data_IF_079251622375
#
_entry.id   IF_079251622375
#
_cell.length_a   1.000
_cell.length_b   1.000
_cell.length_c   1.000
_cell.angle_alpha   90.00
_cell.angle_beta   90.00
_cell.angle_gamma   90.00
#
_symmetry.space_group_name_H-M   'P 1'
#
loop_
_entity.id
_entity.type
_entity.pdbx_description
1 polymer ?
#
# COMPACT_ATOMS: atom_id res chain seq x y z
N UNK A 1 21.24 31.58 -3.63
CA UNK A 1 21.48 33.18 -3.39
C UNK A 1 20.28 33.79 -2.88
N UNK A 2 20.24 34.02 -1.57
CA UNK A 2 19.05 34.66 -0.88
C UNK A 2 19.91 36.19 -0.69
N UNK A 3 18.60 37.08 -1.23
CA UNK A 3 18.38 38.29 -2.19
C UNK A 3 18.30 38.39 -0.54
N UNK A 4 19.24 39.12 0.49
CA UNK A 4 18.82 40.09 1.68
C UNK A 4 19.29 41.45 1.45
N UNK A 5 17.89 42.04 1.18
CA UNK A 5 17.43 43.51 1.30
C UNK A 5 17.54 43.85 2.85
N UNK A 6 19.12 44.57 2.75
CA UNK A 6 18.95 45.35 4.13
C UNK A 6 18.27 46.53 4.11
N UNK A 7 17.78 46.67 5.28
CA UNK A 7 16.64 47.87 5.19
C UNK A 7 17.38 48.88 5.93
N UNK A 8 17.14 50.25 5.95
CA UNK A 8 18.19 51.51 6.32
C UNK A 8 18.57 51.78 7.29
N UNK A 9 17.59 50.68 8.66
CA UNK A 9 18.40 50.99 9.92
C UNK A 9 19.48 49.75 10.28
N UNK A 10 19.63 49.44 8.86
CA UNK A 10 21.51 48.03 9.09
C UNK A 10 20.44 46.64 10.01
N UNK A 11 19.49 46.68 9.77
CA UNK A 11 19.11 45.02 10.82
C UNK A 11 18.42 44.82 9.26
N UNK A 12 18.73 43.47 9.36
CA UNK A 12 18.37 42.49 8.89
C UNK A 12 16.97 41.56 9.03
N UNK A 13 16.19 42.32 8.14
CA UNK A 13 14.48 41.88 8.22
C UNK A 13 14.46 40.42 7.58
N UNK A 14 14.57 40.20 8.40
CA UNK A 14 14.11 38.70 8.43
C UNK A 14 12.97 38.44 7.79
N UNK A 15 12.13 38.38 6.71
CA UNK A 15 11.03 37.74 6.28
C UNK A 15 10.52 36.35 5.68
N UNK A 16 10.15 35.53 7.45
CA UNK A 16 9.52 34.46 7.25
C UNK A 16 8.73 33.62 6.26
N UNK A 17 9.24 32.72 5.39
CA UNK A 17 8.58 32.42 4.26
C UNK A 17 7.20 31.75 4.66
N UNK A 18 6.10 32.23 4.16
CA UNK A 18 5.20 31.31 4.86
C UNK A 18 5.08 29.57 4.80
N UNK A 19 4.59 29.11 5.56
CA UNK A 19 4.59 27.65 6.28
C UNK A 19 3.77 27.61 4.50
N UNK A 20 4.71 26.70 3.36
CA UNK A 20 3.81 26.41 2.66
C UNK A 20 2.97 24.90 3.26
N UNK A 21 2.16 25.26 2.50
CA UNK A 21 0.88 24.61 3.32
C UNK A 21 0.15 23.57 2.31
N UNK A 22 1.13 22.41 2.31
CA UNK A 22 0.95 21.17 1.59
C UNK A 22 -0.53 20.74 1.56
N UNK A 23 -1.21 21.03 0.16
CA UNK A 23 -2.30 20.58 -0.21
C UNK A 23 -1.53 18.94 -0.22
N UNK A 24 -2.46 17.98 0.01
CA UNK A 24 -2.25 16.48 -0.46
C UNK A 24 -2.95 16.27 -1.89
N UNK A 25 -2.03 16.21 -2.66
CA UNK A 25 -2.23 15.78 -4.06
C UNK A 25 -2.86 14.46 -3.86
N UNK A 26 -3.37 14.21 -5.19
CA UNK A 26 -3.58 12.54 -4.99
C UNK A 26 -2.81 11.71 -5.24
N UNK A 27 -1.33 12.06 -5.70
CA UNK A 27 -0.12 11.40 -5.97
C UNK A 27 0.46 11.26 -4.92
N UNK A 28 0.18 12.37 -4.06
CA UNK A 28 1.13 12.19 -2.70
C UNK A 28 0.44 10.65 -1.75
N UNK A 29 -1.11 10.68 -1.41
CA UNK A 29 -1.45 9.65 -1.46
C UNK A 29 -0.94 8.43 -1.51
N UNK A 30 -0.82 8.86 -3.22
CA UNK A 30 -0.17 7.46 -4.11
C UNK A 30 0.97 6.77 -3.63
N UNK A 31 1.99 8.13 -2.86
CA UNK A 31 2.84 7.56 -2.70
C UNK A 31 3.38 6.93 -1.11
N UNK A 32 2.66 7.51 -0.38
CA UNK A 32 2.35 7.51 1.19
C UNK A 32 1.79 5.77 0.91
N UNK A 33 0.48 5.64 0.59
CA UNK A 33 0.28 4.20 0.71
C UNK A 33 0.91 3.22 0.04
N UNK A 34 1.81 3.42 -1.00
CA UNK A 34 2.92 2.42 -1.55
C UNK A 34 3.90 2.43 -0.30
N UNK A 35 4.36 3.10 0.15
CA UNK A 35 5.22 3.04 1.52
C UNK A 35 4.81 1.81 2.66
N UNK A 36 3.79 2.58 2.91
CA UNK A 36 2.98 1.60 4.01
C UNK A 36 2.74 0.57 3.55
N UNK A 37 1.92 -0.01 2.48
CA UNK A 37 1.93 -1.16 2.16
C UNK A 37 2.93 -1.96 1.89
N UNK A 38 4.41 -1.43 1.31
CA UNK A 38 5.39 -2.48 1.40
C UNK A 38 6.01 -2.44 2.47
N UNK A 39 5.86 -1.34 4.12
CA UNK A 39 6.40 -1.65 5.01
C UNK A 39 5.10 -3.04 5.76
N UNK A 40 4.41 -2.94 5.21
CA UNK A 40 3.04 -3.91 6.16
C UNK A 40 3.93 -5.30 5.15
N UNK A 41 4.03 -5.97 3.90
CA UNK A 41 4.44 -6.67 3.43
C UNK A 41 5.48 -7.02 4.11
N UNK A 42 6.44 -6.44 4.03
CA UNK A 42 7.75 -6.62 5.46
C UNK A 42 7.61 -7.04 6.88
N UNK A 43 6.79 -6.67 7.09
CA UNK A 43 6.26 -7.44 8.63
C UNK A 43 5.61 -8.73 8.48
N UNK A 44 4.52 -8.87 7.27
CA UNK A 44 3.70 -9.71 6.77
C UNK A 44 4.93 -11.23 6.93
N UNK A 45 6.03 -10.79 5.60
CA UNK A 45 7.11 -11.98 5.46
C UNK A 45 7.54 -12.48 6.65
N UNK A 46 8.22 -11.59 7.39
CA UNK A 46 8.16 -11.98 8.91
C UNK A 46 7.56 -12.71 9.61
N UNK A 47 6.51 -12.77 9.48
CA UNK A 47 5.54 -13.34 9.96
C UNK A 47 5.17 -14.62 9.59
N UNK A 48 5.02 -15.38 8.15
CA UNK A 48 4.71 -15.71 7.19
C UNK A 48 5.92 -16.81 7.40
N UNK A 49 7.12 -16.55 6.88
CA UNK A 49 8.24 -17.30 7.07
C UNK A 49 8.59 -17.83 7.93
N UNK A 50 8.20 -17.12 9.49
CA UNK A 50 8.16 -17.77 10.87
C UNK A 50 6.62 -19.36 10.61
N UNK A 51 5.52 -18.92 10.29
CA UNK A 51 4.69 -19.96 10.29
C UNK A 51 5.13 -21.09 9.22
N UNK A 52 5.95 -20.58 8.04
CA UNK A 52 6.78 -22.19 7.69
C UNK A 52 6.94 -22.98 8.60
N UNK A 53 7.78 -22.73 9.68
CA UNK A 53 8.51 -23.58 10.22
C UNK A 53 7.41 -24.43 10.43
N UNK A 54 6.20 -24.49 10.76
CA UNK A 54 5.35 -25.71 11.28
C UNK A 54 4.99 -26.68 10.28
N UNK A 55 5.54 -26.60 8.82
CA UNK A 55 5.66 -27.42 7.86
C UNK A 55 6.40 -28.52 8.19
N UNK A 56 7.09 -28.72 8.89
CA UNK A 56 8.22 -29.49 9.39
C UNK A 56 7.45 -30.75 10.07
N UNK A 57 5.93 -30.74 10.65
CA UNK A 57 5.49 -31.50 12.14
C UNK A 57 3.68 -31.26 11.55
N UNK A 58 3.30 -31.90 11.30
CA UNK A 58 1.56 -32.32 10.82
C UNK A 58 1.13 -31.53 12.32
N UNK A 59 1.27 -31.87 13.03
CA UNK A 59 0.59 -31.40 14.05
C UNK A 59 0.67 -30.02 14.63
N UNK A 60 1.96 -29.40 14.62
CA UNK A 60 2.07 -28.24 14.43
C UNK A 60 1.52 -27.08 13.30
N UNK A 61 0.95 -27.84 11.79
CA UNK A 61 0.73 -27.20 10.72
C UNK A 61 -0.58 -27.60 10.99
N UNK A 62 -1.46 -28.66 11.40
CA UNK A 62 -2.67 -28.65 11.82
C UNK A 62 -3.80 -27.66 12.62
N UNK A 63 -2.29 -27.39 13.27
CA UNK A 63 -3.05 -26.19 14.64
C UNK A 63 -2.94 -24.96 13.59
N UNK A 64 -1.82 -24.70 13.30
CA UNK A 64 -1.38 -23.80 12.54
C UNK A 64 -2.50 -23.13 11.10
N UNK A 65 -2.67 -24.32 10.88
CA UNK A 65 -4.01 -23.89 9.47
C UNK A 65 -5.37 -23.95 10.11
N UNK A 66 -5.65 -24.26 11.56
CA UNK A 66 -7.11 -24.31 12.37
C UNK A 66 -6.99 -23.13 12.70
N UNK A 67 -6.07 -22.14 13.35
CA UNK A 67 -6.15 -20.69 13.41
C UNK A 67 -6.10 -19.84 12.30
N UNK A 68 -6.27 -20.06 11.43
CA UNK A 68 -6.04 -19.41 9.56
C UNK A 68 -7.95 -19.16 9.61
N UNK A 69 -8.55 -20.42 9.89
CA UNK A 69 -9.85 -19.91 9.79
C UNK A 69 -10.84 -19.27 10.96
N UNK A 70 -9.86 -18.67 11.82
CA UNK A 70 -10.49 -17.34 12.68
C UNK A 70 -10.82 -16.08 12.22
N UNK A 71 -11.91 -15.37 11.93
CA UNK A 71 -12.55 -14.42 11.32
C UNK A 71 -11.13 -12.98 11.01
N UNK A 72 -10.61 -12.83 12.37
CA UNK A 72 -9.55 -12.01 12.14
C UNK A 72 -8.23 -12.33 10.82
N UNK A 73 -8.06 -13.95 10.81
CA UNK A 73 -7.43 -13.83 9.57
C UNK A 73 -7.66 -13.92 8.22
N UNK A 74 -9.29 -14.11 7.86
CA UNK A 74 -10.26 -14.24 7.10
C UNK A 74 -9.81 -12.20 6.44
N UNK A 75 -9.84 -11.57 7.66
CA UNK A 75 -10.04 -9.66 7.04
C UNK A 75 -8.39 -9.47 6.70
N UNK A 76 -7.64 -10.24 7.54
CA UNK A 76 -5.96 -10.15 7.04
C UNK A 76 -5.74 -10.14 5.90
N UNK A 77 -6.55 -11.73 5.44
CA UNK A 77 -5.95 -11.79 3.87
C UNK A 77 -6.46 -11.12 3.16
N UNK A 78 -7.69 -10.69 3.08
CA UNK A 78 -8.34 -9.69 2.26
C UNK A 78 -7.30 -7.95 1.94
N UNK A 79 -7.34 -8.07 3.44
CA UNK A 79 -6.44 -6.47 3.17
C UNK A 79 -5.30 -6.97 3.11
N UNK A 80 -4.33 -7.95 3.28
CA UNK A 80 -3.09 -8.61 2.38
C UNK A 80 -3.00 -8.64 1.07
N UNK A 81 -4.13 -9.10 0.79
CA UNK A 81 -4.64 -9.07 -1.00
C UNK A 81 -4.43 -7.62 -1.50
N UNK A 82 -5.14 -6.82 -1.00
CA UNK A 82 -5.08 -5.13 -1.18
C UNK A 82 -3.87 -4.90 -1.22
N UNK A 83 -3.08 -4.99 -0.23
CA UNK A 83 -1.80 -4.37 -0.43
C UNK A 83 -0.69 -5.06 -1.13
N UNK A 84 -0.93 -6.16 -1.42
CA UNK A 84 -0.18 -6.47 -2.28
C UNK A 84 -0.36 -6.04 -3.90
N UNK A 85 -1.53 -6.10 -3.99
CA UNK A 85 -1.70 -5.64 -5.05
C UNK A 85 -1.57 -4.70 -6.23
N UNK A 86 -1.92 -3.42 -4.72
CA UNK A 86 -2.14 -1.93 -4.86
C UNK A 86 0.03 -1.65 -4.75
N UNK A 87 0.51 -2.66 -4.24
CA UNK A 87 2.62 -2.30 -4.08
C UNK A 87 2.75 -2.74 -5.56
N UNK A 88 2.46 -4.16 -5.88
CA UNK A 88 3.16 -4.70 -6.93
C UNK A 88 2.95 -3.59 -8.19
N UNK A 89 1.11 -3.63 -8.67
CA UNK A 89 1.12 -2.57 -9.61
C UNK A 89 1.39 -1.51 -10.03
N UNK A 90 1.65 -0.57 -8.75
CA UNK A 90 2.07 0.67 -7.93
C UNK A 90 3.63 0.74 -8.45
N UNK A 91 4.11 -0.13 -7.81
CA UNK A 91 5.70 -0.43 -7.72
C UNK A 91 6.05 -0.94 -9.81
N UNK A 92 5.15 -1.35 -10.32
CA UNK A 92 5.36 -1.78 -12.15
C UNK A 92 5.46 -0.37 -12.72
N UNK A 93 4.37 0.72 -12.43
CA UNK A 93 4.09 1.76 -12.92
C UNK A 93 5.32 2.71 -12.80
N UNK A 94 6.02 2.41 -11.43
CA UNK A 94 7.20 3.10 -11.15
C UNK A 94 8.61 2.38 -12.28
N UNK A 95 8.77 1.18 -12.04
CA UNK A 95 9.47 0.56 -13.19
C UNK A 95 9.03 1.15 -14.08
N UNK A 96 8.19 1.04 -15.09
CA UNK A 96 7.50 1.35 -16.43
C UNK A 96 8.08 2.65 -17.16
N UNK A 97 7.85 3.53 -15.95
CA UNK A 97 8.36 4.91 -16.38
C UNK A 97 9.67 5.30 -16.15
N UNK A 98 10.21 4.48 -15.37
CA UNK A 98 11.81 5.08 -14.89
C UNK A 98 13.05 3.65 -15.46
N UNK A 99 12.79 2.77 -16.08
CA UNK A 99 13.55 1.65 -16.73
C UNK A 99 13.00 2.02 -18.33
N UNK A 100 12.28 2.03 -18.63
CA UNK A 100 11.82 1.89 -20.06
C UNK A 100 11.46 3.31 -20.78
N UNK A 101 11.40 4.15 -20.08
CA UNK A 101 11.36 5.32 -20.73
C UNK A 101 9.65 5.80 -21.19
N UNK A 102 8.66 4.70 -20.59
CA UNK A 102 7.29 4.62 -21.32
C UNK A 102 6.47 5.34 -20.34
N UNK A 103 6.52 7.02 -21.79
CA UNK A 103 5.86 8.18 -20.74
C UNK A 103 4.41 8.57 -21.72
N UNK A 104 3.45 7.59 -21.25
CA UNK A 104 2.33 7.84 -21.68
C UNK A 104 1.92 9.02 -20.59
N UNK A 105 0.33 9.21 -21.17
CA UNK A 105 0.10 10.51 -20.27
C UNK A 105 -0.76 9.54 -18.64
N UNK A 106 0.78 10.21 -17.75
CA UNK A 106 0.30 9.88 -16.46
C UNK A 106 -0.82 9.23 -15.87
N UNK A 107 -1.73 10.03 -16.15
CA UNK A 107 -3.43 10.14 -15.57
C UNK A 107 -3.62 8.68 -15.83
N UNK A 108 -3.68 8.93 -17.98
CA UNK A 108 -4.66 7.39 -18.21
C UNK A 108 -3.15 6.24 -17.24
N UNK A 109 -2.22 5.81 -17.38
CA UNK A 109 -1.70 4.74 -17.11
C UNK A 109 -2.08 4.76 -15.08
N UNK A 110 -2.22 5.21 -15.04
CA UNK A 110 -2.60 5.28 -13.27
C UNK A 110 -4.32 5.07 -13.30
N UNK A 111 -5.01 5.06 -13.88
CA UNK A 111 -6.21 4.98 -13.71
C UNK A 111 -6.25 3.33 -14.50
N UNK A 112 -5.49 2.93 -15.61
CA UNK A 112 -5.52 1.62 -16.26
C UNK A 112 -5.34 0.46 -15.47
N UNK A 113 -3.83 1.00 -14.45
CA UNK A 113 -2.84 0.00 -13.91
C UNK A 113 -4.09 0.01 -12.36
N UNK A 114 -5.32 1.10 -11.82
CA UNK A 114 -5.73 0.83 -10.96
C UNK A 114 -7.35 0.68 -11.12
N UNK A 115 -7.74 0.32 -12.44
CA UNK A 115 -8.49 -0.64 -12.97
C UNK A 115 -8.39 -1.98 -13.29
N UNK A 116 -7.19 -2.30 -13.18
CA UNK A 116 -6.75 -3.50 -13.44
C UNK A 116 -6.53 -3.93 -11.56
N UNK A 117 -6.22 -3.25 -11.15
CA UNK A 117 -6.20 -3.29 -9.59
C UNK A 117 -7.51 -3.77 -9.09
N UNK A 118 -8.53 -3.09 -9.13
CA UNK A 118 -9.54 -2.80 -8.68
C UNK A 118 -10.49 -4.59 -9.56
N UNK A 119 -10.13 -4.55 -10.53
CA UNK A 119 -10.64 -6.29 -11.15
C UNK A 119 -9.95 -7.32 -10.59
N UNK A 120 -8.37 -7.16 -10.44
CA UNK A 120 -7.99 -8.25 -9.81
C UNK A 120 -8.20 -8.81 -8.09
N UNK A 121 -8.55 -7.25 -7.29
CA UNK A 121 -8.97 -7.38 -5.87
C UNK A 121 -10.67 -7.92 -5.94
N UNK A 122 -11.75 -6.99 -6.75
CA UNK A 122 -13.20 -8.09 -7.57
C UNK A 122 -12.77 -9.06 -6.76
N UNK A 123 -12.04 -9.89 -7.73
CA UNK A 123 -12.25 -11.64 -8.51
C UNK A 123 -11.48 -12.34 -7.30
N UNK A 124 -9.83 -11.88 -6.87
CA UNK A 124 -9.48 -12.34 -6.13
C UNK A 124 -9.91 -12.37 -4.45
N UNK A 125 -10.86 -11.32 -4.32
CA UNK A 125 -11.70 -11.24 -2.61
C UNK A 125 -13.07 -11.69 -2.49
N UNK A 126 -13.37 -11.65 -3.91
CA UNK A 126 -14.55 -12.49 -3.85
C UNK A 126 -15.09 -13.81 -3.01
N UNK A 127 -14.09 -14.77 -3.06
CA UNK A 127 -14.45 -15.77 -1.77
C UNK A 127 -14.17 -15.13 -0.71
N UNK A 128 -12.88 -14.60 -0.53
CA UNK A 128 -12.87 -13.89 0.63
C UNK A 128 -14.39 -13.07 1.41
N UNK A 129 -15.41 -12.60 0.44
CA UNK A 129 -16.22 -11.91 1.36
C UNK A 129 -17.48 -12.74 1.09
N UNK A 130 -17.19 -13.64 0.13
CA UNK A 130 -18.32 -14.18 0.61
C UNK A 130 -18.32 -15.56 1.96
N UNK A 131 -17.10 -15.66 2.06
CA UNK A 131 -16.64 -16.64 3.52
C UNK A 131 -17.17 -15.83 4.67
N UNK A 132 -16.58 -14.34 4.78
CA UNK A 132 -17.31 -13.34 5.64
C UNK A 132 -18.52 -13.29 5.67
N UNK A 133 -19.34 -13.06 4.61
CA UNK A 133 -20.99 -13.02 4.68
C UNK A 133 -21.70 -14.26 4.85
N UNK A 134 -20.96 -15.55 4.57
CA UNK A 134 -21.76 -16.88 5.10
C UNK A 134 -21.76 -17.25 6.20
N UNK A 135 -20.49 -16.56 7.15
CA UNK A 135 -20.12 -16.54 8.93
C UNK A 135 -20.80 -15.78 9.54
N UNK A 136 -21.41 -14.34 8.93
CA UNK A 136 -22.38 -13.78 9.52
C UNK A 136 -24.03 -13.89 9.43
N UNK A 137 -24.45 -14.17 8.35
CA UNK A 137 -25.16 -14.80 7.60
C UNK A 137 -25.86 -15.87 8.76
N UNK A 138 -24.74 -17.14 8.32
CA UNK A 138 -25.03 -18.47 9.03
C UNK A 138 -25.29 -18.27 10.92
N UNK A 139 -25.20 -17.13 11.36
CA UNK A 139 -25.11 -17.10 12.76
C UNK A 139 -26.03 -15.97 13.53
#
# INVERSE_FOLDING_TARGET
MATAVEDASGTLAYTPKPVQSYKLRVGMFAWILHRLTGLALVGYLVVHIWGLKAITNAEAYNALIASYHAPIFKVGEFLLLGAVIYHALNGMRIVLIDFVGWSPNQKKLFWSLGAIAAVLFAVGGYPSIAALVNHFSAG
#
